data_IF_930318675251
#
_entry.id   IF_930318675251
#
_cell.length_a   1.000
_cell.length_b   1.000
_cell.length_c   1.000
_cell.angle_alpha   90.00
_cell.angle_beta   90.00
_cell.angle_gamma   90.00
#
_symmetry.space_group_name_H-M   'P 1'
#
loop_
_entity.id
_entity.type
_entity.pdbx_description
1 polymer ?
#
# COMPACT_ATOMS: atom_id res chain seq x y z
N UNK A 1 -33.08 -11.17 -26.75
CA UNK A 1 -32.92 -11.27 -25.20
C UNK A 1 -31.15 -11.25 -25.16
N UNK A 2 -30.66 -9.24 -24.90
CA UNK A 2 -29.62 -9.53 -24.49
C UNK A 2 -29.17 -9.64 -23.52
N UNK A 3 -28.22 -11.10 -23.00
CA UNK A 3 -27.61 -11.59 -21.51
C UNK A 3 -26.77 -10.76 -21.42
N UNK A 4 -27.13 -9.74 -20.61
CA UNK A 4 -26.15 -8.98 -19.95
C UNK A 4 -25.20 -9.86 -19.38
N UNK A 5 -24.03 -9.89 -19.92
CA UNK A 5 -22.68 -10.41 -18.86
C UNK A 5 -22.49 -9.70 -18.21
N UNK A 6 -22.79 -9.48 -17.11
CA UNK A 6 -22.51 -8.96 -15.74
C UNK A 6 -21.55 -9.60 -15.18
N UNK A 7 -20.47 -9.30 -15.35
CA UNK A 7 -18.89 -9.58 -15.23
C UNK A 7 -19.12 -9.18 -13.76
N UNK A 8 -18.89 -10.15 -12.91
CA UNK A 8 -19.17 -10.42 -11.54
C UNK A 8 -17.80 -10.28 -11.12
N UNK A 9 -17.65 -8.85 -10.08
CA UNK A 9 -16.48 -7.83 -9.41
C UNK A 9 -16.01 -8.93 -8.79
N UNK A 10 -14.41 -9.16 -9.92
CA UNK A 10 -13.65 -9.74 -8.91
C UNK A 10 -12.94 -9.27 -7.29
N UNK A 11 -12.98 -10.27 -6.82
CA UNK A 11 -12.23 -10.02 -5.36
C UNK A 11 -11.40 -9.03 -5.60
N UNK A 12 -10.93 -7.49 -4.69
CA UNK A 12 -9.53 -6.63 -5.23
C UNK A 12 -8.62 -7.53 -4.23
N UNK A 13 -7.30 -8.39 -5.37
CA UNK A 13 -6.45 -8.68 -3.93
C UNK A 13 -5.10 -7.64 -3.49
N UNK A 14 -4.90 -7.55 -2.29
CA UNK A 14 -4.06 -6.67 -1.73
C UNK A 14 -2.46 -6.96 -2.75
N UNK A 15 -1.71 -6.00 -2.89
CA UNK A 15 -0.66 -6.07 -3.98
C UNK A 15 0.60 -4.82 -2.90
N UNK A 16 0.08 -4.68 -1.75
CA UNK A 16 1.04 -3.53 -1.07
C UNK A 16 0.19 -2.55 -0.85
N UNK A 17 -0.59 -1.49 -2.11
CA UNK A 17 -1.24 -0.19 -1.98
C UNK A 17 -2.20 -0.32 -1.47
N UNK A 18 -2.16 -0.08 0.24
CA UNK A 18 -3.18 -0.06 0.52
C UNK A 18 -3.70 1.18 0.94
N UNK A 19 -3.63 2.03 0.35
CA UNK A 19 -4.62 3.03 -0.10
C UNK A 19 -5.19 3.03 -1.17
N UNK A 20 -5.25 2.00 -2.40
CA UNK A 20 -5.73 1.85 -3.55
C UNK A 20 -6.51 0.65 -3.45
N UNK A 21 -5.97 -0.90 -2.73
CA UNK A 21 -6.84 -1.60 -2.56
C UNK A 21 -7.81 -1.23 -1.33
N UNK A 22 -7.61 -0.58 -0.67
CA UNK A 22 -8.64 -0.54 0.32
C UNK A 22 -9.95 0.19 -0.06
N UNK A 23 -9.98 1.15 -1.15
CA UNK A 23 -11.09 2.02 -1.64
C UNK A 23 -11.68 0.33 -2.48
N UNK A 24 -11.00 -0.03 -3.18
CA UNK A 24 -11.28 -1.32 -4.29
C UNK A 24 -12.75 -2.19 -3.53
N UNK A 25 -11.96 -2.68 -2.42
CA UNK A 25 -12.07 -3.69 -1.35
C UNK A 25 -13.20 -2.90 -0.68
N UNK A 26 -13.35 -2.00 0.04
CA UNK A 26 -14.83 -0.87 0.79
C UNK A 26 -15.93 -1.22 -0.52
N UNK A 27 -15.65 -0.35 -1.63
CA UNK A 27 -16.66 -1.04 -2.73
C UNK A 27 -17.34 -2.44 -2.99
N UNK A 28 -16.11 -3.03 -3.16
CA UNK A 28 -16.58 -4.27 -3.46
C UNK A 28 -17.22 -4.46 -2.04
N UNK A 29 -16.96 -4.53 -0.82
CA UNK A 29 -17.81 -5.12 0.53
C UNK A 29 -19.63 -3.92 -0.13
N UNK A 30 -19.42 -2.52 0.14
CA UNK A 30 -20.54 -1.79 -0.37
C UNK A 30 -21.24 -2.66 -1.53
N UNK A 31 -21.55 -2.82 -2.36
CA UNK A 31 -22.17 -3.91 -3.48
C UNK A 31 -22.71 -5.15 -3.18
N UNK A 32 -21.64 -5.70 -1.83
CA UNK A 32 -22.22 -6.87 -1.60
C UNK A 32 -23.66 -6.66 -0.28
N UNK A 33 -23.12 -5.48 0.39
CA UNK A 33 -24.30 -4.92 1.53
C UNK A 33 -23.54 -5.45 2.63
N UNK A 34 -21.97 -5.95 2.75
CA UNK A 34 -21.32 -6.44 4.22
C UNK A 34 -20.54 -5.12 4.44
N UNK A 35 -20.78 -3.76 3.80
CA UNK A 35 -19.66 -2.93 4.39
C UNK A 35 -20.07 -2.73 5.81
N UNK A 36 -21.88 -2.45 6.54
CA UNK A 36 -22.03 -2.41 7.41
C UNK A 36 -21.65 -3.13 8.84
N UNK A 37 -21.38 -4.30 8.55
CA UNK A 37 -20.83 -5.33 9.38
C UNK A 37 -19.27 -4.98 9.58
N UNK A 38 -18.81 -4.35 8.81
CA UNK A 38 -17.46 -4.56 8.98
C UNK A 38 -16.98 -3.36 9.51
N UNK A 39 -17.89 -2.26 9.44
CA UNK A 39 -18.02 -0.79 10.39
C UNK A 39 -18.10 -0.83 11.74
N UNK A 40 -19.33 -1.38 12.04
CA UNK A 40 -20.12 -1.32 12.99
C UNK A 40 -19.67 -2.46 13.58
N UNK A 41 -18.96 -3.55 13.39
CA UNK A 41 -18.80 -4.66 14.18
C UNK A 41 -20.02 -5.81 13.90
N UNK A 42 -19.64 -7.25 14.50
CA UNK A 42 -20.90 -8.38 14.90
C UNK A 42 -20.45 -8.41 16.47
N UNK A 43 -20.94 -8.41 16.89
CA UNK A 43 -21.03 -8.85 18.62
C UNK A 43 -21.83 -10.11 18.87
N UNK A 44 -21.09 -11.11 19.06
CA UNK A 44 -22.15 -12.30 19.29
C UNK A 44 -22.48 -12.30 20.86
N UNK A 45 -24.18 -12.44 20.32
CA UNK A 45 -25.27 -11.81 21.57
C UNK A 45 -24.49 -13.38 22.12
N UNK A 46 -23.92 -13.35 23.54
CA UNK A 46 -23.15 -13.79 25.13
C UNK A 46 -24.81 -14.83 25.31
N UNK A 47 -25.17 -15.95 24.74
CA UNK A 47 -25.84 -16.70 25.06
C UNK A 47 -27.53 -16.80 25.75
N UNK A 48 -27.99 -15.74 25.88
CA UNK A 48 -29.18 -15.22 26.33
C UNK A 48 -30.02 -15.65 25.38
N UNK A 49 -30.85 -16.67 25.57
CA UNK A 49 -31.79 -17.45 24.90
C UNK A 49 -32.73 -16.49 24.35
N UNK A 50 -32.78 -15.66 23.11
CA UNK A 50 -33.31 -15.31 22.22
C UNK A 50 -34.78 -15.95 21.38
N UNK A 51 -35.72 -15.50 21.24
CA UNK A 51 -36.89 -16.12 20.72
C UNK A 51 -36.74 -16.31 19.45
N UNK A 52 -37.46 -16.90 18.86
CA UNK A 52 -37.34 -17.60 17.42
C UNK A 52 -37.38 -16.37 16.29
N UNK A 53 -38.02 -15.38 16.39
CA UNK A 53 -38.42 -13.99 15.76
C UNK A 53 -37.10 -13.38 15.97
N UNK A 54 -36.06 -13.54 16.99
CA UNK A 54 -35.57 -12.09 17.42
C UNK A 54 -34.36 -13.31 17.13
N UNK A 55 -34.25 -13.98 16.15
CA UNK A 55 -32.61 -14.70 15.92
C UNK A 55 -32.41 -14.37 14.29
N UNK A 56 -33.76 -13.97 14.10
CA UNK A 56 -32.97 -13.80 11.84
C UNK A 56 -32.51 -12.73 11.80
N UNK A 57 -32.10 -11.61 12.83
CA UNK A 57 -31.48 -10.46 12.89
C UNK A 57 -29.90 -11.27 12.85
N UNK A 58 -29.64 -11.97 13.85
CA UNK A 58 -28.37 -11.66 14.03
C UNK A 58 -27.73 -12.77 13.49
N UNK A 59 -28.64 -13.59 13.22
CA UNK A 59 -28.07 -14.81 12.26
C UNK A 59 -27.67 -14.49 10.85
N UNK A 60 -28.47 -13.45 10.12
CA UNK A 60 -27.89 -13.22 9.07
C UNK A 60 -27.16 -11.69 8.93
N UNK A 61 -26.57 -11.13 10.18
CA UNK A 61 -25.77 -10.22 10.63
C UNK A 61 -23.95 -11.24 10.92
N UNK A 62 -24.33 -12.62 11.49
CA UNK A 62 -23.83 -12.86 11.58
C UNK A 62 -22.74 -13.80 9.82
N UNK A 63 -24.18 -13.87 9.29
CA UNK A 63 -23.68 -14.72 7.87
C UNK A 63 -23.02 -13.59 7.43
N UNK A 64 -23.00 -12.18 7.23
CA UNK A 64 -22.65 -11.19 6.84
C UNK A 64 -21.45 -11.11 7.33
N UNK A 65 -20.51 -11.13 8.51
CA UNK A 65 -19.84 -11.15 9.00
C UNK A 65 -18.75 -12.10 8.63
N UNK A 66 -19.29 -13.43 8.74
CA UNK A 66 -18.18 -13.80 7.61
C UNK A 66 -18.31 -14.55 6.37
N UNK A 67 -19.32 -13.53 5.97
CA UNK A 67 -18.73 -13.88 4.11
C UNK A 67 -17.88 -12.48 3.77
N UNK A 68 -17.70 -11.80 4.31
CA UNK A 68 -17.31 -10.31 4.57
C UNK A 68 -15.84 -10.50 4.72
N UNK A 69 -15.91 -11.75 6.00
CA UNK A 69 -14.43 -12.20 6.25
C UNK A 69 -13.57 -12.81 5.46
N UNK A 70 -14.29 -13.98 4.86
CA UNK A 70 -14.23 -14.64 3.66
C UNK A 70 -13.20 -13.77 2.98
N UNK A 71 -14.01 -13.26 2.13
CA UNK A 71 -13.55 -11.67 0.84
C UNK A 71 -12.12 -11.09 1.78
N UNK A 72 -12.01 -10.78 2.94
CA UNK A 72 -10.84 -10.36 3.49
C UNK A 72 -9.64 -11.37 3.35
N UNK A 73 -9.84 -12.38 3.62
CA UNK A 73 -8.76 -13.54 3.86
C UNK A 73 -8.52 -14.12 2.45
N UNK A 74 -9.18 -14.27 1.60
CA UNK A 74 -9.17 -14.47 -0.24
C UNK A 74 -8.12 -12.73 -0.71
N UNK A 75 -8.24 -12.11 0.01
CA UNK A 75 -7.65 -10.87 -0.19
C UNK A 75 -6.40 -10.57 0.05
N UNK A 76 -5.99 -11.20 0.67
CA UNK A 76 -4.67 -11.30 1.19
C UNK A 76 -3.62 -12.80 1.01
N UNK A 77 -2.79 -12.56 1.17
CA UNK A 77 -1.85 -13.80 1.06
C UNK A 77 -1.40 -14.38 2.41
N UNK A 78 -1.18 -15.67 3.01
CA UNK A 78 -0.33 -15.98 4.01
C UNK A 78 0.80 -15.57 5.12
N UNK A 79 1.27 -14.31 3.73
CA UNK A 79 2.30 -13.18 5.01
C UNK A 79 1.43 -12.50 5.49
N UNK A 80 0.48 -11.37 5.21
CA UNK A 80 -0.35 -10.48 5.62
C UNK A 80 -1.18 -10.92 6.67
N UNK A 81 -1.83 -12.34 6.29
CA UNK A 81 -2.61 -13.12 7.30
C UNK A 81 -1.89 -13.50 8.86
N UNK A 82 -0.40 -13.52 8.37
CA UNK A 82 0.07 -14.21 9.99
C UNK A 82 0.64 -12.87 10.84
N UNK A 83 0.65 -12.18 9.89
CA UNK A 83 0.93 -10.51 10.79
C UNK A 83 -0.52 -9.77 11.56
N UNK A 84 -1.60 -10.00 10.86
CA UNK A 84 -2.84 -9.77 11.94
C UNK A 84 -3.03 -9.92 13.24
N UNK A 85 -2.68 -9.52 14.07
CA UNK A 85 -3.18 -9.97 15.22
C UNK A 85 -4.55 -10.72 15.98
N UNK A 86 -5.42 -9.30 15.31
CA UNK A 86 -7.12 -10.28 15.42
C UNK A 86 -7.81 -10.21 14.13
N UNK A 87 -8.77 -11.27 14.42
CA UNK A 87 -9.12 -11.83 12.93
C UNK A 87 -10.27 -12.29 13.52
N UNK A 88 -11.15 -12.52 14.60
CA UNK A 88 -12.38 -13.02 14.82
C UNK A 88 -13.58 -12.62 14.22
N UNK A 89 -14.26 -11.22 13.58
CA UNK A 89 -14.91 -10.40 13.06
C UNK A 89 -14.20 -9.98 11.89
N UNK A 90 -14.97 -9.56 10.65
CA UNK A 90 -14.41 -9.01 9.45
C UNK A 90 -14.20 -7.15 9.88
N UNK A 91 -15.02 -6.94 10.87
CA UNK A 91 -14.11 -5.52 11.27
C UNK A 91 -12.73 -5.20 12.02
N UNK A 92 -12.35 -6.38 13.10
CA UNK A 92 -11.16 -6.89 13.42
C UNK A 92 -9.73 -6.74 12.66
N UNK A 93 -10.47 -8.03 11.59
CA UNK A 93 -9.60 -8.10 10.15
C UNK A 93 -9.32 -7.01 9.36
N UNK A 94 -10.31 -6.22 8.85
CA UNK A 94 -9.92 -4.80 8.42
C UNK A 94 -9.56 -3.75 9.27
N UNK A 95 -9.43 -3.33 10.69
CA UNK A 95 -8.92 -2.81 10.89
C UNK A 95 -7.46 -3.30 11.69
N UNK A 96 -7.33 -4.17 11.78
CA UNK A 96 -5.68 -4.86 12.04
C UNK A 96 -5.21 -4.52 10.60
N UNK A 97 -5.72 -5.01 9.48
CA UNK A 97 -5.01 -4.58 7.97
C UNK A 97 -4.91 -3.38 8.03
N UNK A 98 -5.85 -2.34 7.82
CA UNK A 98 -5.98 -1.29 7.99
C UNK A 98 -4.74 -0.52 8.94
N UNK A 99 -4.36 -0.75 10.39
CA UNK A 99 -3.15 -0.78 11.01
C UNK A 99 -1.64 -0.74 10.42
N UNK A 100 -1.49 -2.10 10.24
CA UNK A 100 -0.64 -2.93 9.86
C UNK A 100 0.22 -1.87 8.72
N UNK A 101 -1.05 -2.39 7.37
CA UNK A 101 -0.62 -1.78 5.99
C UNK A 101 -0.79 -0.52 5.48
N UNK A 102 -1.23 0.35 6.37
CA UNK A 102 -1.39 1.44 6.02
C UNK A 102 -0.19 2.53 6.74
N UNK A 103 0.42 1.91 7.68
CA UNK A 103 1.61 2.39 8.75
C UNK A 103 2.85 1.97 7.58
N UNK A 104 2.89 0.85 7.28
CA UNK A 104 4.00 0.33 6.36
C UNK A 104 3.78 1.45 4.99
N UNK A 105 2.90 1.51 4.34
CA UNK A 105 2.39 2.42 2.81
C UNK A 105 3.05 3.70 3.22
N UNK A 106 2.43 4.55 3.84
CA UNK A 106 3.17 5.51 5.18
C UNK A 106 4.59 5.68 4.99
N UNK A 107 4.68 5.04 6.09
CA UNK A 107 6.33 4.91 6.20
C UNK A 107 7.10 4.68 4.93
N UNK A 108 7.21 3.88 4.10
CA UNK A 108 7.54 3.60 2.87
C UNK A 108 7.95 4.81 1.90
N UNK A 109 6.19 5.63 2.05
CA UNK A 109 6.43 7.22 0.88
C UNK A 109 6.77 8.28 1.84
N UNK A 110 7.27 7.99 3.12
CA UNK A 110 7.99 9.03 3.76
C UNK A 110 9.38 8.77 3.43
N UNK A 111 9.74 7.39 3.39
CA UNK A 111 11.43 7.42 3.52
C UNK A 111 11.60 7.92 1.85
N UNK A 112 10.44 7.26 0.80
CA UNK A 112 11.28 7.34 -0.65
C UNK A 112 11.01 9.02 -0.88
N UNK A 113 9.92 9.69 0.51
CA UNK A 113 10.16 10.81 -0.62
C UNK A 113 11.64 11.50 0.23
N UNK A 114 12.03 11.52 1.24
CA UNK A 114 13.47 11.56 2.00
C UNK A 114 14.68 11.78 0.95
N UNK A 115 14.76 10.19 0.72
CA UNK A 115 15.36 10.12 -0.55
C UNK A 115 15.54 10.87 -1.89
N UNK A 116 14.08 11.37 -2.15
CA UNK A 116 13.73 12.24 -3.34
C UNK A 116 14.53 13.89 -2.82
N UNK A 117 14.19 13.98 -1.74
CA UNK A 117 15.05 15.19 -1.18
C UNK A 117 16.73 15.71 -0.95
N UNK A 118 17.37 14.43 -0.65
CA UNK A 118 18.43 14.14 -0.62
C UNK A 118 19.24 14.06 -2.15
N UNK A 119 18.13 13.33 -3.05
CA UNK A 119 18.82 13.03 -4.03
C UNK A 119 18.80 14.37 -5.16
N UNK A 120 17.31 15.81 -4.79
CA UNK A 120 17.44 16.73 -5.64
C UNK A 120 18.47 17.77 -4.78
N UNK A 121 19.04 17.59 -3.59
CA UNK A 121 19.97 18.51 -2.68
C UNK A 121 20.97 17.69 -2.33
N UNK A 122 21.74 16.79 -3.51
CA UNK A 122 22.88 16.16 -3.15
C UNK A 122 23.99 17.25 -4.62
N UNK A 123 25.14 17.52 -3.66
CA UNK A 123 25.66 18.18 -4.51
C UNK A 123 27.44 17.54 -4.60
N UNK A 124 28.34 17.75 -5.31
CA UNK A 124 29.53 17.16 -5.02
C UNK A 124 30.34 18.31 -4.04
N UNK A 125 31.14 17.65 -3.10
CA UNK A 125 31.73 18.88 -2.16
C UNK A 125 33.15 19.41 -2.67
N UNK A 126 33.74 20.53 -2.09
CA UNK A 126 34.86 20.66 -2.25
C UNK A 126 35.78 19.60 -1.88
N UNK A 127 36.71 19.43 -2.68
CA UNK A 127 37.91 18.50 -2.42
C UNK A 127 37.30 16.99 -2.41
N UNK A 128 35.73 16.44 -2.93
CA UNK A 128 35.44 15.25 -3.15
C UNK A 128 35.80 14.78 -4.16
N UNK A 129 36.19 13.59 -4.41
CA UNK A 129 36.51 13.10 -5.89
C UNK A 129 35.12 12.73 -6.69
N UNK A 130 35.79 12.64 -7.62
CA UNK A 130 34.70 12.44 -8.90
C UNK A 130 33.71 10.96 -8.65
N UNK A 131 34.97 9.98 -8.26
CA UNK A 131 33.99 8.75 -8.06
C UNK A 131 33.38 8.38 -6.78
N UNK A 132 34.05 9.56 -5.72
CA UNK A 132 32.98 9.27 -4.15
C UNK A 132 32.23 9.63 -4.16
N UNK A 133 31.97 10.96 -5.20
CA UNK A 133 30.25 12.06 -5.34
C UNK A 133 29.97 11.07 -6.10
N UNK A 134 30.27 9.91 -7.00
CA UNK A 134 29.32 8.89 -8.12
C UNK A 134 28.42 8.12 -6.99
N UNK A 135 29.77 7.56 -5.98
CA UNK A 135 29.46 6.39 -5.39
C UNK A 135 28.04 6.67 -4.49
N UNK A 136 28.22 8.07 -3.90
CA UNK A 136 26.88 8.20 -2.97
C UNK A 136 25.68 8.42 -3.70
N UNK A 137 25.62 9.35 -4.74
CA UNK A 137 24.41 9.25 -6.05
C UNK A 137 23.47 7.79 -6.52
N UNK A 138 24.86 6.83 -6.68
CA UNK A 138 24.24 5.76 -7.32
C UNK A 138 23.58 4.62 -5.96
N UNK A 139 24.34 5.64 -4.74
CA UNK A 139 23.54 4.38 -3.63
C UNK A 139 22.18 5.27 -3.25
N UNK A 140 22.12 6.76 -3.20
CA UNK A 140 20.54 7.36 -3.22
C UNK A 140 19.76 6.76 -4.18
N UNK A 141 19.97 6.44 -5.51
CA UNK A 141 19.20 5.75 -6.27
C UNK A 141 19.04 4.60 -6.61
N UNK A 142 19.85 3.90 -5.84
CA UNK A 142 19.90 2.50 -5.12
C UNK A 142 18.28 2.41 -4.68
N UNK A 143 18.72 2.74 -3.31
CA UNK A 143 17.65 2.84 -2.27
C UNK A 143 16.43 3.74 -2.81
N UNK A 144 16.58 4.44 -3.28
CA UNK A 144 14.82 4.86 -4.29
C UNK A 144 14.50 3.62 -5.02
N UNK A 145 15.28 2.94 -6.11
CA UNK A 145 14.96 2.12 -6.65
C UNK A 145 14.02 0.81 -5.81
N UNK A 146 15.12 0.67 -4.77
CA UNK A 146 14.23 -0.20 -3.90
C UNK A 146 12.72 0.16 -3.55
N UNK A 147 12.46 1.14 -2.93
CA UNK A 147 11.52 1.83 -2.59
C UNK A 147 10.41 1.87 -3.75
N UNK A 148 10.70 1.59 -5.42
CA UNK A 148 9.60 1.23 -6.34
C UNK A 148 9.89 2.77 -6.79
N UNK A 149 11.08 3.52 -6.73
CA UNK A 149 11.62 4.18 -7.71
C UNK A 149 11.61 3.93 -9.46
N UNK A 150 10.86 4.81 -10.20
CA UNK A 150 11.38 4.64 -11.50
C UNK A 150 12.32 5.71 -12.05
N UNK A 151 13.47 6.41 -11.08
CA UNK A 151 14.66 6.98 -11.66
C UNK A 151 15.20 7.07 -12.76
N UNK A 152 15.08 7.55 -14.26
CA UNK A 152 16.13 7.27 -15.37
C UNK A 152 16.83 7.34 -15.26
N UNK A 153 17.86 7.15 -16.12
CA UNK A 153 18.86 6.79 -16.49
C UNK A 153 19.56 8.31 -16.83
N UNK A 154 18.76 9.09 -17.40
CA UNK A 154 18.47 10.14 -18.10
C UNK A 154 18.73 11.69 -16.81
N UNK A 155 17.72 10.97 -16.08
CA UNK A 155 17.60 12.06 -15.07
C UNK A 155 18.76 11.78 -14.14
N UNK A 156 19.33 10.89 -14.07
CA UNK A 156 20.80 11.00 -13.21
C UNK A 156 21.37 11.79 -13.54
N UNK A 157 21.74 11.43 -14.85
CA UNK A 157 23.02 11.88 -15.97
C UNK A 157 22.89 13.29 -15.56
N UNK A 158 21.25 14.09 -15.90
CA UNK A 158 21.00 15.49 -15.48
C UNK A 158 21.77 16.18 -14.62
N UNK A 159 21.10 15.36 -13.17
CA UNK A 159 21.52 15.43 -11.82
C UNK A 159 23.30 15.43 -12.07
N UNK A 160 23.88 14.42 -12.60
CA UNK A 160 25.41 14.85 -12.25
C UNK A 160 26.04 16.12 -12.83
N UNK A 161 25.46 16.49 -13.92
CA UNK A 161 25.86 17.83 -14.68
C UNK A 161 25.59 18.48 -14.10
N UNK A 162 24.22 18.78 -13.64
CA UNK A 162 23.63 19.93 -12.91
C UNK A 162 24.51 20.31 -11.24
N UNK A 163 25.06 19.17 -10.55
CA UNK A 163 25.36 19.15 -9.62
C UNK A 163 27.13 19.23 -9.08
N UNK A 164 28.07 18.71 -10.49
CA UNK A 164 28.92 18.50 -10.20
C UNK A 164 29.80 19.94 -10.20
N UNK A 165 31.34 20.52 -9.63
CA UNK A 165 31.70 21.55 -9.50
C UNK A 165 32.31 22.08 -10.94
N UNK A 166 32.29 23.59 -10.52
CA UNK A 166 32.38 24.20 -11.88
C UNK A 166 33.77 23.54 -12.57
N UNK A 167 34.98 23.09 -12.14
CA UNK A 167 35.81 22.03 -12.76
C UNK A 167 35.89 21.60 -13.50
N UNK A 168 34.56 20.87 -13.36
CA UNK A 168 34.23 19.87 -14.53
C UNK A 168 33.30 20.11 -15.93
N UNK A 169 33.01 21.73 -15.92
CA UNK A 169 32.21 22.47 -17.08
C UNK A 169 32.50 22.04 -18.19
N UNK A 170 34.00 21.76 -18.12
CA UNK A 170 34.17 21.25 -20.01
C UNK A 170 33.52 19.76 -20.43
N UNK A 171 33.68 19.34 -19.19
CA UNK A 171 32.94 17.86 -19.77
C UNK A 171 31.55 17.80 -19.73
N UNK A 172 30.72 18.46 -19.23
CA UNK A 172 29.41 18.44 -19.06
C UNK A 172 29.58 19.06 -20.73
N UNK A 173 29.86 20.06 -21.02
CA UNK A 173 30.03 21.34 -22.63
C UNK A 173 30.26 20.12 -23.93
N UNK A 174 30.56 18.70 -23.33
CA UNK A 174 31.11 17.80 -24.32
C UNK A 174 30.08 16.41 -24.28
N UNK A 175 29.38 16.59 -23.81
CA UNK A 175 28.08 15.40 -23.23
C UNK A 175 26.76 15.93 -23.65
N UNK A 176 26.70 17.13 -23.60
CA UNK A 176 25.64 18.15 -24.21
C UNK A 176 25.49 18.26 -26.01
#
# INVERSE_FOLDING_TARGET
MASDNYVQSAIPCFDGHYDHWSMLMENFLRSKEYWDVVTSGFLEPDGATLTAAQRTTPEAAKLKDLKAKNYLFQAIDRSIMETILCKDTSKQSWDSMKKKCQGSARAKRQQLQALRTEFETLRMNSGESVTDYFSRMMAIVSKMRIHGDKTEDTAIVEKILQSSTPKFNYIVCAIE
#
